data_IF_531337777292
#
_entry.id   IF_531337777292
#
_cell.length_a   1.000
_cell.length_b   1.000
_cell.length_c   1.000
_cell.angle_alpha   90.00
_cell.angle_beta   90.00
_cell.angle_gamma   90.00
#
_symmetry.space_group_name_H-M   'P 1'
#
loop_
_entity.id
_entity.type
_entity.pdbx_description
1 polymer ?
#
# COMPACT_ATOMS: atom_id res chain seq x y z
N UNK A 1 -0.89 15.79 0.05
CA UNK A 1 -1.34 14.75 0.94
C UNK A 1 -2.31 14.33 0.24
N UNK A 2 -2.78 13.52 -0.03
CA UNK A 2 -3.77 12.62 -0.94
C UNK A 2 -4.33 12.25 0.12
N UNK A 3 -6.24 12.46 0.04
CA UNK A 3 -7.34 12.16 0.79
C UNK A 3 -7.34 10.72 1.10
N UNK A 4 -6.91 9.70 -0.19
CA UNK A 4 -7.07 8.50 -0.11
C UNK A 4 -6.07 8.12 1.05
N UNK A 5 -4.80 8.55 0.94
CA UNK A 5 -4.06 8.11 2.24
C UNK A 5 -4.16 8.21 3.52
N UNK A 6 -5.36 9.51 3.82
CA UNK A 6 -5.44 9.67 5.19
C UNK A 6 -6.98 8.62 5.48
N UNK A 7 -7.36 8.36 4.74
CA UNK A 7 -8.73 7.17 4.73
C UNK A 7 -7.87 6.07 5.33
N UNK A 8 -6.59 5.71 4.54
CA UNK A 8 -6.17 4.59 4.82
C UNK A 8 -5.81 4.36 5.94
N UNK A 9 -4.87 5.34 6.27
CA UNK A 9 -4.42 5.75 7.71
C UNK A 9 -5.67 6.11 8.94
N UNK A 10 -6.64 6.29 8.80
CA UNK A 10 -7.85 6.30 9.73
C UNK A 10 -7.97 4.79 10.02
N UNK A 11 -8.53 3.77 8.41
CA UNK A 11 -9.11 2.70 8.80
C UNK A 11 -8.29 1.78 9.87
N UNK A 12 -6.41 1.87 9.24
CA UNK A 12 -5.67 1.64 10.36
C UNK A 12 -5.81 1.72 11.84
N UNK A 13 -5.53 3.31 11.78
CA UNK A 13 -5.84 3.66 13.47
C UNK A 13 -7.41 3.09 13.60
N UNK A 14 -8.15 2.75 13.33
CA UNK A 14 -9.46 2.31 14.24
C UNK A 14 -9.38 1.08 14.00
N UNK A 15 -8.55 0.51 13.73
CA UNK A 15 -8.22 -1.17 13.67
C UNK A 15 -7.44 -1.58 14.67
N UNK A 16 -6.09 -0.78 14.77
CA UNK A 16 -4.90 -0.37 15.60
C UNK A 16 -5.44 -0.20 17.24
N UNK A 17 -6.90 1.04 17.33
CA UNK A 17 -7.25 0.94 18.64
C UNK A 17 -7.83 -0.36 19.72
N UNK A 18 -8.61 -1.24 18.09
CA UNK A 18 -9.68 -2.54 18.84
C UNK A 18 -8.12 -3.63 19.49
N UNK A 19 -6.96 -3.36 18.58
CA UNK A 19 -5.90 -4.62 19.12
C UNK A 19 -5.59 -4.92 20.18
N UNK A 20 -5.73 -6.29 21.08
CA UNK A 20 -5.69 -6.56 22.23
C UNK A 20 -4.02 -5.73 23.19
N UNK A 21 -3.32 -5.37 22.05
CA UNK A 21 -1.80 -4.92 22.52
C UNK A 21 -1.69 -3.69 21.84
N UNK A 22 -2.25 -2.44 22.05
CA UNK A 22 -2.34 -1.50 21.07
C UNK A 22 -1.12 -0.44 22.34
N UNK A 23 -0.85 -0.77 23.62
CA UNK A 23 0.03 -0.50 24.26
C UNK A 23 1.70 -0.53 23.61
N UNK A 24 1.84 -1.02 22.75
CA UNK A 24 3.09 -0.88 21.85
C UNK A 24 3.35 0.61 21.22
N UNK A 25 2.44 1.36 20.82
CA UNK A 25 2.82 2.77 20.49
C UNK A 25 2.89 2.75 18.47
N UNK A 26 2.44 3.42 17.86
CA UNK A 26 2.64 3.76 16.36
C UNK A 26 3.50 5.43 16.15
N UNK A 27 3.91 5.21 14.87
CA UNK A 27 5.02 6.26 14.36
C UNK A 27 4.30 6.46 12.95
N UNK A 28 3.96 7.81 12.99
CA UNK A 28 3.50 7.83 11.33
C UNK A 28 4.88 8.89 10.63
N UNK A 29 5.23 8.44 9.58
CA UNK A 29 6.34 8.72 8.79
C UNK A 29 5.78 9.52 7.38
N UNK A 30 6.35 10.20 6.97
CA UNK A 30 5.43 10.84 5.42
C UNK A 30 6.95 10.39 4.53
N UNK A 31 6.75 9.96 3.83
CA UNK A 31 7.35 9.55 2.52
C UNK A 31 6.82 10.07 1.12
N UNK A 32 6.57 11.05 1.44
CA UNK A 32 6.17 12.26 -0.33
C UNK A 32 6.13 11.25 -1.83
N UNK A 33 6.03 9.97 -1.34
CA UNK A 33 5.43 9.05 -2.42
C UNK A 33 6.50 8.21 -3.07
N UNK A 34 7.80 9.34 -2.97
CA UNK A 34 9.22 8.92 -4.08
C UNK A 34 9.82 7.53 -3.20
N UNK A 35 10.57 6.57 -3.68
CA UNK A 35 11.27 5.63 -3.40
C UNK A 35 12.44 5.66 -2.21
N UNK A 36 13.26 6.80 -3.52
CA UNK A 36 14.52 7.41 -2.50
C UNK A 36 14.16 8.09 -1.31
N UNK A 37 13.18 8.76 -0.99
CA UNK A 37 12.83 9.27 0.54
C UNK A 37 12.46 8.37 1.03
N UNK A 38 11.53 7.23 0.81
CA UNK A 38 10.90 6.48 1.22
C UNK A 38 12.13 5.54 1.98
N UNK A 39 12.87 4.62 1.28
CA UNK A 39 13.56 4.14 1.86
C UNK A 39 14.80 5.20 2.60
N UNK A 40 15.24 6.39 2.54
CA UNK A 40 16.28 6.84 3.35
C UNK A 40 15.31 7.28 4.88
N UNK A 41 13.75 7.57 5.00
CA UNK A 41 13.42 7.52 6.46
C UNK A 41 13.31 6.42 7.04
N UNK A 42 12.92 5.51 6.35
CA UNK A 42 12.69 4.02 6.45
C UNK A 42 14.46 3.65 7.06
N UNK A 43 15.40 3.65 6.75
CA UNK A 43 16.65 3.60 7.20
C UNK A 43 17.02 3.91 8.34
N UNK A 44 16.58 5.33 8.72
CA UNK A 44 16.35 6.52 10.09
C UNK A 44 15.27 5.72 10.98
N UNK A 45 14.62 5.39 11.08
CA UNK A 45 13.68 4.98 11.40
C UNK A 45 13.85 3.65 12.11
N UNK A 46 14.06 2.91 11.26
CA UNK A 46 14.95 1.33 11.86
C UNK A 46 15.75 1.43 12.75
N UNK A 47 16.73 2.98 13.03
CA UNK A 47 18.16 2.61 13.50
C UNK A 47 17.47 3.52 14.62
N UNK A 48 16.53 4.65 14.70
CA UNK A 48 16.40 5.12 15.77
C UNK A 48 15.02 3.82 16.53
N UNK A 49 14.49 2.98 16.12
CA UNK A 49 13.42 1.91 16.80
C UNK A 49 13.38 0.76 16.22
N UNK A 50 14.55 0.10 16.65
CA UNK A 50 15.19 -1.35 16.25
C UNK A 50 13.83 -2.11 16.39
N UNK A 51 13.17 -1.96 17.16
CA UNK A 51 12.09 -2.39 17.78
C UNK A 51 10.96 -2.64 16.85
N UNK A 52 10.64 -2.47 15.91
CA UNK A 52 9.41 -2.02 14.83
C UNK A 52 8.96 -3.18 14.74
N UNK A 53 7.71 -3.78 14.81
CA UNK A 53 7.54 -5.20 13.76
C UNK A 53 6.56 -5.28 13.23
N UNK A 54 6.18 -4.34 12.76
CA UNK A 54 5.00 -3.52 11.56
C UNK A 54 5.20 -2.61 10.83
N UNK A 55 4.78 -2.74 9.48
CA UNK A 55 5.46 -1.31 8.78
C UNK A 55 3.79 -1.50 7.45
N UNK A 56 2.83 -0.38 7.97
CA UNK A 56 2.10 -0.19 6.85
C UNK A 56 1.75 0.87 5.46
N UNK A 57 2.33 0.77 4.72
CA UNK A 57 2.51 1.84 3.67
C UNK A 57 1.31 2.17 3.18
N UNK A 58 0.76 3.08 3.54
CA UNK A 58 -0.34 3.79 2.81
C UNK A 58 -0.90 4.70 1.51
N UNK A 59 0.42 4.67 1.05
CA UNK A 59 0.54 5.01 -0.64
C UNK A 59 1.69 4.37 -1.23
N UNK A 60 2.42 5.58 -2.02
CA UNK A 60 3.60 4.99 -2.94
C UNK A 60 4.85 4.84 -2.54
N UNK A 61 5.42 4.41 -2.62
CA UNK A 61 7.21 4.48 -1.82
C UNK A 61 7.30 3.05 -1.08
N UNK A 62 5.99 1.93 -1.61
CA UNK A 62 6.67 1.03 -0.66
C UNK A 62 7.78 0.23 -1.04
N UNK A 63 8.51 0.02 -2.10
CA UNK A 63 9.34 -0.59 -2.81
C UNK A 63 10.73 0.02 -2.10
N UNK A 64 10.67 1.42 -1.98
CA UNK A 64 11.96 2.20 -0.79
C UNK A 64 11.91 1.11 0.99
N UNK A 65 10.60 1.33 1.19
CA UNK A 65 10.76 0.79 2.85
C UNK A 65 10.94 -0.96 2.61
N UNK A 66 10.81 -1.20 1.57
CA UNK A 66 10.89 -2.94 1.49
C UNK A 66 12.38 -2.92 1.40
N UNK A 67 13.02 -2.23 0.48
CA UNK A 67 14.22 -2.27 -0.01
C UNK A 67 14.73 -1.85 1.47
N UNK A 68 14.61 -0.90 2.26
CA UNK A 68 15.38 -1.19 3.81
C UNK A 68 15.52 -1.80 4.29
N UNK A 69 14.19 -2.57 4.72
CA UNK A 69 14.14 -3.76 5.44
C UNK A 69 14.75 -4.83 5.37
N UNK A 70 14.82 -4.82 3.44
CA UNK A 70 15.50 -6.24 3.00
C UNK A 70 17.02 -6.20 3.57
N UNK A 71 17.63 -4.92 2.72
CA UNK A 71 19.33 -5.06 3.32
C UNK A 71 19.64 -4.64 4.79
N UNK A 72 18.71 -4.45 5.14
CA UNK A 72 19.34 -4.37 6.58
C UNK A 72 18.86 -6.07 7.56
N UNK A 73 18.38 -7.19 6.18
CA UNK A 73 18.05 -8.08 6.81
C UNK A 73 17.26 -8.87 8.17
N UNK A 74 16.29 -7.89 8.54
CA UNK A 74 15.42 -8.13 9.43
C UNK A 74 13.76 -8.21 8.83
N UNK A 75 13.69 -8.75 7.59
CA UNK A 75 12.15 -9.12 7.26
C UNK A 75 11.46 -10.14 7.99
N UNK A 76 12.70 -11.18 8.34
CA UNK A 76 11.84 -11.89 9.37
C UNK A 76 11.49 -11.18 10.70
N UNK A 77 11.10 -10.08 11.14
CA UNK A 77 11.22 -9.09 12.31
C UNK A 77 10.07 -8.83 11.86
N UNK A 78 10.24 -7.52 10.94
CA UNK A 78 9.01 -6.15 10.26
C UNK A 78 8.74 -6.74 9.25
N UNK A 79 7.26 -6.89 9.35
CA UNK A 79 6.38 -7.49 8.43
C UNK A 79 5.55 -6.43 7.90
N UNK A 80 5.56 -6.22 6.49
CA UNK A 80 5.51 -5.10 5.65
C UNK A 80 3.70 -5.27 4.85
N UNK A 81 3.28 -4.52 5.04
CA UNK A 81 1.72 -4.12 4.28
C UNK A 81 1.32 -2.90 3.35
N UNK A 82 1.15 -3.23 2.35
CA UNK A 82 0.85 -2.18 1.19
C UNK A 82 -0.09 -1.79 0.38
N UNK A 83 0.44 -1.27 -0.34
CA UNK A 83 -0.81 -0.65 -1.87
C UNK A 83 0.33 -1.20 -3.15
N UNK A 84 -0.76 -1.28 -4.31
CA UNK A 84 0.32 -1.77 -5.71
C UNK A 84 1.04 -2.75 -5.64
N UNK A 85 0.13 -3.87 -6.62
CA UNK A 85 1.19 -4.74 -6.52
C UNK A 85 1.71 -4.67 -8.06
N UNK A 86 2.52 -3.46 -8.01
CA UNK A 86 3.66 -2.98 -9.03
C UNK A 86 5.27 -4.41 -8.93
N UNK A 87 5.64 -4.33 -10.76
CA UNK A 87 6.43 -5.34 -10.46
C UNK A 87 7.74 -5.63 -8.97
N UNK A 88 8.22 -4.09 -8.84
CA UNK A 88 8.96 -4.05 -7.39
C UNK A 88 8.63 -4.33 -6.25
N UNK A 89 7.73 -4.18 -6.27
CA UNK A 89 6.64 -4.51 -4.69
C UNK A 89 6.59 -6.46 -5.04
N UNK A 90 5.79 -6.92 -5.99
CA UNK A 90 5.58 -8.37 -5.76
C UNK A 90 7.45 -8.77 -5.85
N UNK A 91 8.54 -8.54 -6.33
CA UNK A 91 9.32 -8.55 -6.30
C UNK A 91 9.84 -9.12 -4.72
N UNK A 92 9.67 -7.88 -3.81
CA UNK A 92 10.03 -7.96 -2.48
C UNK A 92 8.91 -9.05 -2.07
N UNK A 93 7.43 -9.25 -2.16
CA UNK A 93 6.73 -9.77 -1.73
C UNK A 93 7.35 -11.57 -1.61
N UNK A 94 7.52 -11.42 -3.36
CA UNK A 94 8.07 -12.86 -3.55
C UNK A 94 9.20 -13.31 -2.62
N UNK A 95 9.92 -13.08 -1.99
CA UNK A 95 11.53 -12.57 -1.59
C UNK A 95 11.03 -12.72 -0.05
N UNK A 96 9.70 -12.81 0.57
CA UNK A 96 9.47 -12.33 1.58
C UNK A 96 9.69 -11.33 2.41
N UNK A 97 10.09 -10.16 1.75
CA UNK A 97 10.17 -9.19 2.42
C UNK A 97 8.53 -8.50 2.92
N UNK A 98 8.14 -8.12 1.96
CA UNK A 98 6.53 -7.89 1.69
C UNK A 98 5.73 -8.81 2.50
N UNK A 99 4.72 -9.15 2.94
CA UNK A 99 3.85 -10.05 3.39
C UNK A 99 2.30 -9.64 2.69
N UNK A 100 1.60 -8.20 2.54
CA UNK A 100 0.76 -8.19 1.65
C UNK A 100 0.95 -6.98 0.76
N UNK A 101 0.42 -7.21 -0.24
CA UNK A 101 -0.10 -6.07 -1.11
C UNK A 101 -1.74 -5.69 -1.16
N UNK A 102 -2.34 -4.37 -1.21
CA UNK A 102 -3.46 -4.14 -1.58
C UNK A 102 -3.74 -4.27 -3.52
N UNK A 103 -3.99 -4.52 -3.76
CA UNK A 103 -3.87 -4.42 -5.30
C UNK A 103 -5.43 -3.86 -5.61
N UNK A 104 -5.55 -2.73 -5.98
CA UNK A 104 -6.61 -2.04 -6.51
C UNK A 104 -7.29 -2.12 -7.58
N UNK A 105 -6.67 -3.16 -8.64
CA UNK A 105 -6.99 -3.75 -9.67
C UNK A 105 -7.15 -2.64 -11.18
N UNK A 106 -5.80 -1.61 -11.36
CA UNK A 106 -5.34 -0.85 -11.93
C UNK A 106 -5.85 -1.10 -13.32
N UNK A 107 -5.98 -2.54 -13.78
CA UNK A 107 -6.32 -2.37 -15.11
C UNK A 107 -7.86 -2.31 -15.33
N UNK A 108 -8.38 -2.83 -14.76
CA UNK A 108 -10.14 -2.72 -14.54
C UNK A 108 -10.31 -1.28 -14.27
N UNK A 109 -9.44 -0.36 -13.59
CA UNK A 109 -10.11 1.40 -13.60
C UNK A 109 -9.76 1.74 -14.96
N UNK A 110 -8.90 1.48 -15.66
CA UNK A 110 -8.28 2.23 -17.00
C UNK A 110 -9.88 1.76 -17.96
N UNK A 111 -10.22 -0.01 -18.10
CA UNK A 111 -10.65 -0.51 -18.77
C UNK A 111 -12.27 0.37 -18.64
N UNK A 112 -12.98 0.40 -17.27
CA UNK A 112 -13.93 1.02 -17.16
C UNK A 112 -14.08 2.19 -17.55
N UNK A 113 -12.73 3.30 -16.87
CA UNK A 113 -13.46 4.35 -17.60
C UNK A 113 -13.26 4.70 -18.96
N UNK A 114 -12.72 4.39 -19.77
CA UNK A 114 -12.45 4.21 -21.33
C UNK A 114 -13.56 4.01 -21.46
N UNK A 115 -14.41 2.77 -21.59
CA UNK A 115 -15.69 2.22 -21.87
C UNK A 115 -16.79 3.36 -21.31
N UNK A 116 -16.99 3.68 -19.88
CA UNK A 116 -17.60 4.58 -19.77
C UNK A 116 -17.98 6.00 -21.05
N UNK A 117 -16.58 6.04 -21.11
CA UNK A 117 -16.30 7.26 -22.09
C UNK A 117 -16.39 7.16 -23.47
N UNK A 118 -16.57 6.02 -24.39
CA UNK A 118 -16.73 5.20 -25.53
C UNK A 118 -17.83 5.24 -25.44
N UNK A 119 -19.21 4.71 -24.40
CA UNK A 119 -20.67 4.47 -24.71
C UNK A 119 -20.85 6.11 -24.32
N UNK A 120 -20.78 6.91 -23.75
CA UNK A 120 -21.44 8.32 -23.47
C UNK A 120 -20.84 9.08 -24.79
N UNK A 121 -19.71 9.31 -25.60
CA UNK A 121 -19.28 9.99 -27.01
C UNK A 121 -19.95 9.08 -27.78
N UNK A 122 -20.09 8.09 -28.53
CA UNK A 122 -20.47 7.26 -29.36
C UNK A 122 -21.57 7.00 -29.68
N UNK A 123 -22.12 6.28 -28.25
CA UNK A 123 -23.54 6.29 -28.31
C UNK A 123 -24.64 6.93 -27.40
N UNK A 124 -24.45 8.31 -26.95
CA UNK A 124 -25.13 8.86 -26.09
C UNK A 124 -25.40 8.06 -24.25
N UNK A 125 -25.13 7.25 -24.16
CA UNK A 125 -25.23 6.74 -22.99
C UNK A 125 -24.09 7.44 -21.59
N UNK A 126 -25.29 8.01 -21.37
CA UNK A 126 -25.12 8.15 -19.77
C UNK A 126 -24.60 7.60 -18.74
N UNK A 127 -23.39 7.39 -17.35
CA UNK A 127 -23.40 6.61 -16.25
C UNK A 127 -25.02 6.50 -15.93
N UNK A 128 -25.29 5.29 -15.53
CA UNK A 128 -26.46 4.72 -14.92
C UNK A 128 -26.74 4.79 -13.22
N UNK A 129 -25.03 5.43 -13.30
CA UNK A 129 -24.64 5.02 -11.42
C UNK A 129 -23.78 6.31 -11.55
N UNK A 130 -23.71 7.58 -10.04
CA UNK A 130 -22.67 8.52 -10.19
C UNK A 130 -21.37 7.58 -9.62
N UNK A 131 -20.65 6.48 -9.38
CA UNK A 131 -19.88 5.81 -8.36
C UNK A 131 -19.62 4.84 -9.04
N UNK A 132 -18.85 4.25 -9.68
CA UNK A 132 -18.13 2.48 -9.75
C UNK A 132 -17.11 1.82 -8.94
N UNK A 133 -17.75 1.05 -7.97
CA UNK A 133 -16.80 0.47 -7.20
C UNK A 133 -15.88 -0.55 -7.83
N UNK A 134 -14.86 -0.70 -7.51
CA UNK A 134 -13.68 -1.99 -8.25
C UNK A 134 -13.40 -2.83 -7.02
N UNK A 135 -13.51 -3.90 -6.99
CA UNK A 135 -12.98 -4.70 -5.57
C UNK A 135 -11.42 -4.93 -5.97
N UNK A 136 -10.99 -4.64 -4.80
CA UNK A 136 -9.45 -4.76 -4.16
C UNK A 136 -9.32 -6.07 -3.95
N UNK A 137 -7.93 -6.68 -4.24
CA UNK A 137 -7.83 -7.93 -3.79
C UNK A 137 -6.30 -8.10 -2.69
N UNK A 138 -6.52 -8.41 -2.05
CA UNK A 138 -5.23 -9.11 -1.31
C UNK A 138 -4.04 -9.91 -1.44
N UNK A 139 -2.96 -9.39 -2.26
CA UNK A 139 -2.12 -10.82 -2.62
C UNK A 139 -1.28 -10.95 -1.49
N UNK A 140 -0.81 -12.21 -1.80
CA UNK A 140 0.52 -12.72 -1.17
C UNK A 140 1.73 -13.24 -2.21
N UNK A 141 2.37 -13.90 -1.81
CA UNK A 141 3.27 -14.78 -2.35
C UNK A 141 3.21 -15.66 -2.93
N UNK A 142 1.83 -16.49 -2.68
CA UNK A 142 1.27 -17.94 -2.79
C UNK A 142 -0.04 -17.34 -4.15
N UNK A 143 -0.68 -15.98 -4.16
CA UNK A 143 -1.79 -15.95 -5.41
C UNK A 143 -1.47 -14.63 -5.88
N UNK A 144 0.02 -14.71 -6.37
CA UNK A 144 0.56 -13.14 -7.13
C UNK A 144 1.15 -13.93 -8.27
#
# INVERSE_FOLDING_TARGET
QHKDSEKRIEGFLEQWSLAPKASSGYRIIYGEGYHDVAYARTRDVLNEMPNITGIFVSGAGLSGVAQAVYERGTADVQKIVGFDATQRNITYMKNGTVQFLIDQSPYQQGYKAVQLLVDYLFEGRAPDVSCYYLDAHIKNAFNC
#
